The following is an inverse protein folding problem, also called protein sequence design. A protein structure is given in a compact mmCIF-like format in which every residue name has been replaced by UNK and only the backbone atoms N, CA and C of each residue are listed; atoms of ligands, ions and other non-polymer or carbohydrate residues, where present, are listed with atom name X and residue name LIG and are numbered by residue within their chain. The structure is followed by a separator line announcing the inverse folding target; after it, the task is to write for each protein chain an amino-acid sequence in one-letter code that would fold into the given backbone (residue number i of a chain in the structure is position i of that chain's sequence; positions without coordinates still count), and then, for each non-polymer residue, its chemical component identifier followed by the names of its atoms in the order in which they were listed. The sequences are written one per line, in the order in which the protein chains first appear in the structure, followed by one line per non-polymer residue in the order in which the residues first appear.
data_IF_579110100475
#
_entry.id   IF_579110100475
#
_cell.length_a   1.000
_cell.length_b   1.000
_cell.length_c   1.000
_cell.angle_alpha   90.00
_cell.angle_beta   90.00
_cell.angle_gamma   90.00
#
_symmetry.space_group_name_H-M   'P 1'
#
loop_
_entity.id
_entity.type
_entity.pdbx_description
1 polymer ?
#
# COMPACT_ATOMS: atom_id res chain seq x y z
N UNK A 1 0.12 32.20 3.57
CA UNK A 1 -0.23 31.39 3.72
C UNK A 1 0.15 29.88 4.34
N UNK A 2 -0.49 29.11 4.52
CA UNK A 2 -0.04 27.70 5.03
C UNK A 2 0.48 26.59 3.83
N UNK A 3 1.56 26.41 4.45
CA UNK A 3 2.48 25.63 3.23
C UNK A 3 1.49 24.50 3.09
N UNK A 4 1.66 23.72 1.68
CA UNK A 4 1.59 22.50 1.42
C UNK A 4 1.49 21.44 2.20
N UNK A 5 0.83 20.35 2.55
CA UNK A 5 0.10 19.30 3.27
C UNK A 5 1.15 18.11 2.19
N UNK A 6 1.78 16.94 2.83
CA UNK A 6 1.62 15.63 1.73
C UNK A 6 0.88 14.94 3.28
N UNK A 7 -0.29 14.61 2.08
CA UNK A 7 -1.28 13.42 2.87
C UNK A 7 -1.23 12.26 2.41
N UNK A 8 -1.44 11.00 3.34
CA UNK A 8 -1.85 9.93 3.04
C UNK A 8 -3.09 9.24 3.51
N UNK A 9 -3.51 7.92 3.01
CA UNK A 9 -4.97 7.38 2.79
C UNK A 9 -4.66 5.91 2.42
N UNK A 10 -4.69 5.05 3.01
CA UNK A 10 -5.42 3.37 2.15
C UNK A 10 -6.45 2.84 2.52
N UNK A 11 -6.94 1.71 1.76
CA UNK A 11 -7.80 0.26 2.16
C UNK A 11 -9.10 1.79 1.99
N UNK A 12 -9.27 1.93 1.08
CA UNK A 12 -10.34 2.52 0.40
C UNK A 12 -11.77 1.67 0.42
N UNK A 13 -11.39 0.53 -0.38
CA UNK A 13 -12.43 -0.35 -0.31
C UNK A 13 -13.84 -0.09 -0.88
N UNK A 14 -13.75 0.64 -1.84
CA UNK A 14 -15.06 1.57 -2.47
C UNK A 14 -16.17 0.72 -2.91
N UNK A 15 -15.68 -0.04 -2.77
CA UNK A 15 -17.23 -1.63 -3.57
C UNK A 15 -18.07 -1.58 -1.80
N UNK A 16 -17.87 -1.27 -1.01
CA UNK A 16 -18.15 -0.60 0.51
C UNK A 16 -18.99 1.04 0.06
N UNK A 17 -20.48 1.12 -0.17
CA UNK A 17 -20.95 2.10 -0.72
C UNK A 17 -20.39 3.65 0.56
N UNK A 18 -20.65 2.78 1.88
CA UNK A 18 -20.64 4.07 3.16
C UNK A 18 -19.01 4.45 2.51
N UNK A 19 -18.00 3.72 2.57
CA UNK A 19 -16.35 3.92 1.97
C UNK A 19 -16.23 4.49 0.82
N UNK A 20 -17.39 4.34 -0.60
CA UNK A 20 -16.96 5.28 -1.25
C UNK A 20 -17.65 6.54 -1.15
N UNK A 21 -18.69 7.15 -0.34
CA UNK A 21 -18.81 7.89 0.31
C UNK A 21 -18.11 9.00 0.80
N UNK A 22 -17.10 7.99 1.69
CA UNK A 22 -16.13 8.86 2.50
C UNK A 22 -15.38 9.51 0.82
N UNK A 23 -14.98 8.79 0.37
CA UNK A 23 -13.81 9.17 -1.20
C UNK A 23 -14.29 10.32 -1.40
N UNK A 24 -15.52 10.51 -1.72
CA UNK A 24 -16.56 11.42 -2.69
C UNK A 24 -16.53 12.74 -1.78
N UNK A 25 -16.30 12.67 -0.82
CA UNK A 25 -15.75 14.09 0.30
C UNK A 25 -14.49 14.29 1.02
N UNK A 26 -13.47 13.24 0.52
CA UNK A 26 -12.29 13.79 0.33
C UNK A 26 -11.73 15.16 -0.52
N UNK A 27 -11.50 16.08 0.64
CA UNK A 27 -11.12 17.29 -0.30
C UNK A 27 -9.29 17.47 -0.12
N UNK A 28 -8.88 18.19 -0.24
CA UNK A 28 -7.21 19.09 0.06
C UNK A 28 -8.23 19.99 0.91
N UNK A 29 -6.87 20.22 2.01
CA UNK A 29 -7.01 21.68 2.96
C UNK A 29 -6.45 23.06 1.50
N UNK A 30 -5.40 22.57 1.02
CA UNK A 30 -4.59 23.93 0.21
C UNK A 30 -4.24 22.91 -1.35
N UNK A 31 -4.35 24.26 -2.65
CA UNK A 31 -4.50 23.79 -3.69
C UNK A 31 -2.97 23.30 -4.12
N UNK A 32 -2.15 23.06 -3.30
CA UNK A 32 -0.53 22.39 -3.62
C UNK A 32 -0.84 20.81 -2.71
N UNK A 33 -1.70 20.79 -2.41
CA UNK A 33 -1.91 19.37 -1.30
C UNK A 33 -1.58 18.32 -2.25
N UNK A 34 -0.68 17.24 -1.76
CA UNK A 34 -0.27 16.01 -2.71
C UNK A 34 -0.78 15.01 -1.73
N UNK A 35 -1.47 13.70 -2.34
CA UNK A 35 -2.08 12.44 -1.48
C UNK A 35 -1.84 11.39 -1.68
N UNK A 36 -1.09 10.88 -1.41
CA UNK A 36 -0.42 9.33 -1.14
C UNK A 36 -1.95 8.11 -0.68
N UNK A 37 -2.15 7.39 -1.85
CA UNK A 37 -2.95 6.69 -1.80
C UNK A 37 -2.43 5.37 -1.76
N UNK A 38 -2.48 4.05 -0.42
CA UNK A 38 -1.13 3.49 0.02
C UNK A 38 -1.92 2.20 -0.29
N UNK A 39 -2.93 1.60 -1.98
CA UNK A 39 -3.56 0.39 -1.79
C UNK A 39 -4.40 0.20 -1.01
N UNK A 40 -5.87 -1.21 -1.73
CA UNK A 40 -6.64 -1.54 -1.39
C UNK A 40 -7.91 -0.44 -1.81
N UNK A 41 -7.79 0.26 -2.92
CA UNK A 41 -8.62 1.47 -3.51
C UNK A 41 -9.82 1.19 -3.69
N UNK A 42 -9.63 -0.31 -4.14
CA UNK A 42 -11.32 -1.24 -4.33
C UNK A 42 -10.88 -2.60 -5.07
N UNK A 43 -11.12 -3.55 -5.70
CA UNK A 43 -11.35 -4.69 -6.49
C UNK A 43 -11.47 -4.84 -7.51
N UNK A 44 -12.63 -3.98 -8.29
CA UNK A 44 -13.32 -3.78 -9.62
C UNK A 44 -12.40 -2.78 -10.52
N UNK A 45 -11.98 -3.24 -11.87
CA UNK A 45 -10.92 -1.93 -12.44
C UNK A 45 -11.68 -0.37 -12.22
N UNK A 46 -12.74 -0.79 -12.77
CA UNK A 46 -13.94 1.14 -12.61
C UNK A 46 -14.08 1.19 -11.61
N UNK A 47 -13.87 0.82 -10.47
CA UNK A 47 -14.35 1.26 -8.98
C UNK A 47 -12.81 2.21 -8.70
N UNK A 48 -11.59 1.32 -8.63
CA UNK A 48 -10.22 1.87 -8.66
C UNK A 48 -10.03 3.50 -9.67
N UNK A 49 -10.37 3.19 -11.17
CA UNK A 49 -10.21 4.21 -11.79
C UNK A 49 -10.86 5.25 -11.49
N UNK A 50 -12.16 5.01 -11.33
CA UNK A 50 -13.58 5.88 -10.69
C UNK A 50 -13.07 6.78 -9.27
N UNK A 51 -12.13 5.99 -8.21
CA UNK A 51 -11.71 6.24 -6.78
C UNK A 51 -10.53 7.69 -7.47
N UNK A 52 -9.51 7.17 -8.15
CA UNK A 52 -8.53 7.91 -8.48
C UNK A 52 -8.15 8.77 -9.07
N UNK A 53 -9.50 8.48 -10.51
CA UNK A 53 -9.58 9.44 -11.19
C UNK A 53 -10.43 11.40 -10.12
N UNK A 54 -11.47 10.41 -9.29
CA UNK A 54 -12.36 11.96 -8.56
C UNK A 54 -10.76 12.68 -7.28
N UNK A 55 -9.93 11.70 -7.01
CA UNK A 55 -8.74 11.90 -6.31
C UNK A 55 -7.99 12.94 -6.74
N UNK A 56 -7.50 12.45 -8.23
CA UNK A 56 -6.49 13.28 -9.12
C UNK A 56 -6.76 14.98 -9.12
N UNK A 57 -8.26 14.92 -9.38
CA UNK A 57 -8.99 15.91 -10.06
C UNK A 57 -9.67 16.73 -9.08
N UNK A 58 -8.69 16.13 -7.71
CA UNK A 58 -9.00 17.49 -6.54
C UNK A 58 -7.49 17.99 -5.97
N UNK A 59 -6.61 17.15 -5.83
CA UNK A 59 -5.08 17.28 -5.08
C UNK A 59 -4.19 17.76 -6.08
N UNK A 60 -3.11 18.53 -5.86
CA UNK A 60 -2.32 19.00 -7.26
C UNK A 60 -1.34 17.88 -7.42
N UNK A 61 -1.29 16.30 -6.94
CA UNK A 61 -1.27 15.48 -6.93
C UNK A 61 -1.05 14.64 -6.51
N UNK A 62 -1.85 12.76 -7.07
CA UNK A 62 -2.17 11.76 -6.20
C UNK A 62 -0.75 10.78 -6.54
N UNK A 63 -0.03 10.08 -5.56
CA UNK A 63 0.57 8.98 -5.57
C UNK A 63 0.42 7.60 -5.05
N UNK A 64 -0.03 6.90 -5.94
CA UNK A 64 -0.71 5.43 -5.93
C UNK A 64 0.44 4.02 -5.71
N UNK A 65 0.24 3.75 -4.78
CA UNK A 65 0.69 1.93 -5.03
C UNK A 65 -0.41 0.78 -4.78
N UNK A 66 -0.36 0.00 -5.53
CA UNK A 66 -1.39 -1.27 -5.47
C UNK A 66 -1.13 -2.03 -3.80
N UNK A 67 -2.50 -1.94 -3.71
CA UNK A 67 -2.61 -2.91 -2.78
C UNK A 67 -2.86 -4.79 -3.16
N UNK A 68 -3.45 -5.67 -2.33
CA UNK A 68 -3.93 -6.58 -2.77
C UNK A 68 -4.87 -6.71 -3.52
N UNK A 69 -6.17 -5.58 -2.93
CA UNK A 69 -7.21 -5.80 -3.66
C UNK A 69 -7.12 -5.54 -5.40
N UNK A 70 -6.56 -4.82 -5.57
CA UNK A 70 -6.41 -3.75 -7.15
C UNK A 70 -6.16 -5.28 -7.87
N UNK A 71 -4.85 -5.80 -6.74
CA UNK A 71 -4.54 -7.32 -8.16
C UNK A 71 -5.05 -8.43 -8.08
N UNK A 72 -6.50 -8.65 -7.12
CA UNK A 72 -7.36 -9.50 -7.71
C UNK A 72 -8.06 -9.37 -8.48
N UNK A 73 -8.19 -10.87 -9.32
CA UNK A 73 -9.70 -10.29 -10.92
C UNK A 73 -10.89 -11.55 -10.28
N UNK A 74 -11.69 -10.79 -9.58
CA UNK A 74 -12.70 -11.51 -9.54
C UNK A 74 -14.06 -11.42 -10.91
N UNK A 75 -15.03 -12.46 -10.60
CA UNK A 75 -15.44 -12.92 -11.73
C UNK A 75 -16.51 -11.88 -12.25
N UNK A 76 -16.65 -10.85 -11.41
CA UNK A 76 -17.47 -9.67 -11.65
C UNK A 76 -17.03 -8.60 -12.79
N UNK A 77 -15.44 -8.78 -12.53
CA UNK A 77 -14.86 -7.46 -13.46
C UNK A 77 -14.66 -7.71 -14.39
N UNK A 78 -15.28 -6.82 -15.66
CA UNK A 78 -15.19 -6.70 -16.97
C UNK A 78 -13.76 -7.20 -17.46
N UNK A 79 -12.57 -6.26 -16.72
CA UNK A 79 -11.33 -6.17 -17.23
C UNK A 79 -10.61 -7.67 -16.47
N UNK A 80 -10.45 -8.73 -17.13
CA UNK A 80 -10.39 -10.33 -16.85
C UNK A 80 -8.80 -10.43 -16.91
N UNK A 81 -8.00 -9.33 -16.56
CA UNK A 81 -6.39 -9.42 -16.93
C UNK A 81 -6.24 -9.67 -15.48
N UNK A 82 -4.65 -10.86 -15.61
CA UNK A 82 -4.51 -11.53 -14.52
C UNK A 82 -2.89 -11.30 -14.10
N UNK A 83 -2.13 -10.97 -12.76
CA UNK A 83 -0.59 -10.64 -12.62
C UNK A 83 -0.15 -9.43 -12.95
N UNK A 84 0.90 -9.59 -13.74
CA UNK A 84 1.44 -8.57 -13.90
C UNK A 84 0.67 -7.56 -15.30
N UNK A 85 0.14 -8.45 -16.19
CA UNK A 85 -1.09 -7.79 -17.05
C UNK A 85 -1.55 -6.74 -16.82
N UNK A 86 -2.59 -7.56 -15.44
CA UNK A 86 -3.09 -6.78 -14.59
C UNK A 86 -3.26 -5.39 -13.92
N UNK A 87 -1.46 -5.85 -13.35
CA UNK A 87 -1.30 -4.24 -12.95
C UNK A 87 -0.49 -3.12 -13.88
N UNK A 88 -0.04 -3.89 -14.85
CA UNK A 88 0.10 -2.98 -15.91
C UNK A 88 -0.79 -1.92 -16.62
N UNK A 89 -2.22 -2.79 -16.61
CA UNK A 89 -2.97 -2.32 -16.92
C UNK A 89 -3.34 -1.18 -16.16
N UNK A 90 -3.24 -1.32 -14.44
CA UNK A 90 -3.65 -0.08 -13.59
C UNK A 90 -2.78 0.69 -13.45
N UNK A 91 -1.90 0.42 -13.70
CA UNK A 91 -0.24 1.56 -14.43
C UNK A 91 -0.92 2.77 -15.23
N UNK A 92 -0.98 2.33 -16.26
CA UNK A 92 -1.59 2.65 -17.73
C UNK A 92 -2.70 3.44 -17.19
N UNK A 93 -3.62 2.85 -16.60
CA UNK A 93 -5.29 4.18 -16.16
C UNK A 93 -4.42 4.78 -15.17
N UNK A 94 -3.84 4.73 -14.32
CA UNK A 94 -3.15 5.86 -13.63
C UNK A 94 -2.26 6.58 -14.29
N UNK A 95 -1.74 6.49 -15.34
CA UNK A 95 -0.86 8.01 -16.31
C UNK A 95 -1.85 8.37 -17.08
N UNK A 96 -2.90 7.73 -17.31
CA UNK A 96 -4.21 8.63 -18.24
C UNK A 96 -4.71 9.63 -17.50
N UNK A 97 -4.91 9.27 -15.88
CA UNK A 97 -5.20 9.95 -14.41
C UNK A 97 -4.49 11.38 -14.52
N UNK A 98 -3.26 11.07 -14.41
CA UNK A 98 -1.74 12.17 -14.19
C UNK A 98 -1.66 11.59 -12.37
N UNK A 99 -1.77 10.18 -12.09
CA UNK A 99 -1.60 9.63 -10.97
C UNK A 99 -0.18 8.95 -11.39
N UNK A 100 0.44 9.27 -10.06
CA UNK A 100 1.94 8.48 -10.37
C UNK A 100 1.93 7.29 -9.75
N UNK A 101 3.03 6.53 -10.04
CA UNK A 101 2.87 5.14 -9.41
C UNK A 101 4.06 4.57 -9.61
N UNK A 102 4.43 3.42 -9.19
CA UNK A 102 5.75 2.58 -8.38
C UNK A 102 5.97 2.30 -9.57
N UNK A 103 5.67 2.80 -11.18
CA UNK A 103 6.64 3.04 -12.19
C UNK A 103 7.20 4.13 -12.95
N UNK A 104 6.96 5.13 -12.27
CA UNK A 104 7.19 6.32 -12.76
C UNK A 104 8.46 6.98 -12.11
N UNK A 105 8.81 8.07 -12.54
CA UNK A 105 10.08 8.38 -11.71
C UNK A 105 9.75 9.15 -10.09
N UNK A 106 10.24 8.57 -9.44
CA UNK A 106 9.79 9.45 -7.81
C UNK A 106 9.85 10.79 -7.42
N UNK A 107 9.46 11.18 -7.63
CA UNK A 107 8.29 12.81 -7.14
C UNK A 107 9.50 13.49 -6.33
N UNK A 108 9.25 14.61 -6.15
CA UNK A 108 10.46 15.14 -5.11
C UNK A 108 8.98 16.12 -4.45
N UNK A 109 8.57 15.74 -3.13
CA UNK A 109 8.03 17.08 -2.14
C UNK A 109 9.09 17.89 -1.47
N UNK A 110 8.24 18.81 -2.20
CA UNK A 110 9.04 20.20 -1.50
C UNK A 110 8.26 21.10 -0.39
N UNK A 111 6.87 20.62 -0.18
CA UNK A 111 6.00 21.70 1.00
C UNK A 111 6.72 21.12 2.66
N UNK A 112 5.78 21.06 3.17
CA UNK A 112 6.14 21.32 4.82
C UNK A 112 6.91 19.83 4.70
N UNK A 113 8.46 19.52 5.58
CA UNK A 113 8.87 18.35 5.71
C UNK A 113 9.39 18.18 4.88
N UNK A 114 9.58 18.84 3.94
CA UNK A 114 10.62 18.26 2.10
C UNK A 114 11.98 19.47 2.52
N UNK A 115 12.87 19.20 1.37
CA UNK A 115 12.58 18.38 0.44
C UNK A 115 13.07 16.69 0.78
N UNK A 116 12.08 16.00 -0.22
CA UNK A 116 11.66 14.65 0.18
C UNK A 116 11.75 13.89 -0.87
N UNK A 117 12.36 12.64 -1.23
CA UNK A 117 11.61 11.42 -2.36
C UNK A 117 10.49 10.89 -1.74
N UNK A 118 9.19 11.29 -2.70
CA UNK A 118 8.49 10.18 -2.70
C UNK A 118 8.30 8.98 -2.89
N UNK A 119 8.63 7.73 -2.83
CA UNK A 119 8.92 6.38 -3.43
C UNK A 119 7.55 5.62 -3.04
N UNK A 120 6.78 5.24 -4.32
CA UNK A 120 5.79 4.69 -4.67
C UNK A 120 6.30 2.94 -4.63
N UNK A 121 6.29 2.07 -3.76
CA UNK A 121 7.02 0.48 -3.54
C UNK A 121 5.50 -0.23 -3.82
N UNK A 122 5.84 -1.39 -5.07
CA UNK A 122 4.82 -2.70 -5.23
C UNK A 122 6.00 -3.68 -4.95
N UNK A 123 5.45 -4.36 -4.11
CA UNK A 123 6.40 -5.49 -3.63
C UNK A 123 5.71 -6.46 -3.09
N UNK A 124 4.50 -6.88 -2.93
CA UNK A 124 3.82 -8.31 -2.03
C UNK A 124 4.64 -8.62 -1.28
N UNK A 125 4.41 -9.86 -1.08
CA UNK A 125 4.96 -10.73 0.01
C UNK A 125 5.47 -12.27 -0.55
N UNK A 126 6.82 -12.91 0.07
CA UNK A 126 7.25 -13.62 -0.09
C UNK A 126 7.29 -14.64 1.00
N UNK A 127 6.39 -15.21 1.93
CA UNK A 127 5.60 -15.92 3.38
C UNK A 127 6.90 -15.96 4.21
N UNK A 128 7.64 -15.20 4.03
CA UNK A 128 8.52 -14.86 5.42
C UNK A 128 8.21 -14.60 6.36
N UNK A 129 6.95 -14.17 6.68
CA UNK A 129 6.35 -13.81 8.16
C UNK A 129 5.55 -14.69 8.54
N UNK A 130 6.41 -15.80 8.45
CA UNK A 130 5.96 -17.28 8.81
C UNK A 130 5.21 -17.06 10.72
N UNK A 131 4.29 -17.99 11.04
CA UNK A 131 3.99 -17.84 12.42
C UNK A 131 5.43 -19.02 12.61
N UNK A 132 5.17 -18.15 14.18
CA UNK A 132 6.42 -18.41 15.13
C UNK A 132 6.33 -19.55 15.70
N UNK A 133 7.20 -20.38 15.78
CA UNK A 133 8.18 -21.75 16.05
C UNK A 133 7.83 -22.31 14.10
N UNK A 134 7.39 -21.84 13.22
CA UNK A 134 7.38 -22.81 11.80
C UNK A 134 8.60 -22.09 11.18
N UNK A 135 8.86 -23.15 10.73
CA UNK A 135 11.02 -22.64 10.06
C UNK A 135 10.31 -22.42 8.79
N UNK A 136 9.25 -23.35 8.22
CA UNK A 136 9.46 -23.38 6.81
C UNK A 136 8.13 -22.75 6.69
N UNK A 137 8.06 -22.17 4.53
CA UNK A 137 6.75 -21.94 4.11
C UNK A 137 5.66 -22.80 4.25
N UNK A 138 5.55 -23.85 3.86
CA UNK A 138 5.44 -25.02 3.86
C UNK A 138 4.29 -25.37 4.90
N UNK A 139 5.17 -25.52 5.86
CA UNK A 139 4.55 -25.84 7.60
C UNK A 139 3.42 -24.66 7.91
N UNK A 140 4.40 -23.44 7.67
CA UNK A 140 3.04 -22.24 7.83
C UNK A 140 1.90 -21.79 7.69
N UNK A 141 2.06 -22.08 6.15
CA UNK A 141 0.73 -22.44 5.03
C UNK A 141 0.17 -23.60 5.56
N UNK A 142 0.49 -25.07 5.74
CA UNK A 142 -0.17 -26.05 6.33
C UNK A 142 -0.86 -25.36 7.68
N UNK A 143 -0.26 -24.90 8.26
CA UNK A 143 -1.40 -24.74 9.93
C UNK A 143 -1.88 -23.46 9.77
N UNK A 144 -1.72 -22.81 8.79
CA UNK A 144 -2.85 -21.51 8.24
C UNK A 144 -4.24 -22.29 7.60
N UNK A 145 -4.02 -23.13 7.03
CA UNK A 145 -5.01 -24.05 6.50
C UNK A 145 -5.81 -25.18 7.29
N UNK A 146 -5.09 -25.43 8.55
CA UNK A 146 -5.63 -26.60 9.49
C UNK A 146 -6.51 -25.12 10.06
N UNK A 147 -5.63 -23.97 10.61
CA UNK A 147 -6.86 -23.15 11.29
C UNK A 147 -7.94 -22.49 10.57
N UNK A 148 -7.91 -22.36 9.18
CA UNK A 148 -9.08 -21.78 8.71
C UNK A 148 -8.70 -20.45 8.04
N UNK A 149 -7.61 -19.94 8.77
CA UNK A 149 -6.74 -18.19 8.68
C UNK A 149 -6.04 -18.57 7.11
N UNK A 150 -7.04 -18.02 6.23
CA UNK A 150 -6.43 -18.14 4.57
C UNK A 150 -6.95 -16.76 4.19
N UNK A 151 -5.49 -16.30 3.50
CA UNK A 151 -5.84 -14.88 2.15
C UNK A 151 -6.55 -15.54 1.29
N UNK A 152 -7.67 -14.47 0.98
CA UNK A 152 -8.41 -14.25 -0.35
C UNK A 152 -7.66 -14.75 -1.56
N UNK A 153 -5.98 -14.00 -1.55
CA UNK A 153 -5.15 -13.93 -2.27
C UNK A 153 -4.56 -14.87 -3.41
N UNK A 154 -4.58 -16.16 -2.33
CA UNK A 154 -4.33 -17.46 -2.59
C UNK A 154 -5.73 -18.10 -3.79
N UNK A 155 -6.79 -17.54 -3.97
CA UNK A 155 -7.40 -17.95 -5.08
C UNK A 155 -7.76 -16.64 -6.14
N UNK A 156 -7.94 -15.31 -5.69
CA UNK A 156 -7.96 -14.25 -6.59
C UNK A 156 -6.55 -13.79 -7.13
N UNK A 157 -5.63 -13.66 -6.42
CA UNK A 157 -3.87 -12.82 -6.59
C UNK A 157 -3.10 -14.01 -7.30
N UNK A 158 -3.31 -13.83 -9.23
CA UNK A 158 -3.19 -14.71 -9.62
C UNK A 158 -1.63 -13.78 -10.00
N UNK A 159 -0.18 -14.68 -9.88
CA UNK A 159 0.80 -14.24 -9.76
C UNK A 159 1.58 -14.17 -11.43
N UNK A 160 0.74 -14.71 -12.38
CA UNK A 160 1.27 -14.55 -13.74
C UNK A 160 2.05 -13.35 -14.45
N UNK A 161 3.07 -13.75 -15.34
CA UNK A 161 3.85 -14.84 -15.62
C UNK A 161 4.76 -15.85 -14.73
N UNK A 162 4.83 -15.06 -13.03
CA UNK A 162 5.72 -15.24 -12.33
C UNK A 162 4.98 -16.89 -11.83
N UNK A 163 5.90 -17.79 -11.06
CA UNK A 163 5.55 -19.50 -11.15
C UNK A 163 4.93 -19.38 -9.54
N UNK A 164 5.01 -17.84 -8.73
CA UNK A 164 4.61 -17.77 -7.54
C UNK A 164 4.54 -16.15 -7.26
N UNK A 165 3.37 -16.16 -6.51
CA UNK A 165 3.50 -14.77 -5.29
C UNK A 165 4.48 -14.53 -4.76
N UNK A 166 5.46 -15.67 -4.31
CA UNK A 166 6.96 -15.43 -3.90
C UNK A 166 7.85 -14.93 -4.82
N UNK A 167 8.00 -15.56 -5.86
CA UNK A 167 8.99 -15.30 -7.29
C UNK A 167 8.03 -13.95 -8.12
N UNK A 168 6.91 -13.00 -7.89
CA UNK A 168 6.83 -12.17 -8.50
C UNK A 168 7.47 -10.95 -7.47
N UNK A 169 7.13 -11.33 -5.92
CA UNK A 169 7.43 -10.47 -4.98
C UNK A 169 9.43 -10.35 -4.68
N UNK A 170 10.00 -11.33 -5.17
CA UNK A 170 11.52 -10.96 -5.35
C UNK A 170 11.77 -10.52 -6.28
N UNK A 171 11.33 -10.74 -7.99
CA UNK A 171 11.13 -9.81 -8.90
C UNK A 171 10.83 -8.53 -8.91
N UNK A 172 9.93 -8.11 -7.94
CA UNK A 172 9.58 -6.70 -7.69
C UNK A 172 11.07 -5.98 -6.55
N UNK A 173 11.26 -6.91 -5.55
CA UNK A 173 12.55 -6.37 -5.01
C UNK A 173 13.59 -6.02 -5.92
N UNK A 174 14.06 -6.98 -6.82
CA UNK A 174 15.18 -6.74 -7.05
C UNK A 174 14.84 -5.56 -8.09
N UNK A 175 13.78 -5.27 -9.23
CA UNK A 175 13.69 -3.80 -10.02
C UNK A 175 13.51 -2.85 -8.79
N UNK A 176 12.70 -3.05 -8.12
CA UNK A 176 13.05 -1.49 -6.67
C UNK A 176 14.12 -1.25 -6.27
N UNK A 177 15.10 -1.83 -6.06
CA UNK A 177 16.46 -2.18 -5.45
C UNK A 177 17.08 -0.94 -6.52
N UNK A 178 17.29 -1.33 -7.31
CA UNK A 178 17.74 -1.08 -8.53
C UNK A 178 17.22 0.37 -8.90
N UNK A 179 16.37 0.60 -8.58
CA UNK A 179 15.74 1.85 -8.72
C UNK A 179 16.13 2.54 -7.60
N UNK A 180 16.20 2.48 -6.39
CA UNK A 180 16.16 3.10 -5.14
C UNK A 180 17.87 3.38 -5.31
N UNK A 181 18.87 2.93 -5.80
CA UNK A 181 20.19 3.07 -5.94
C UNK A 181 20.61 3.98 -7.23
N UNK A 182 19.71 4.09 -7.96
CA UNK A 182 19.82 5.53 -8.93
C UNK A 182 18.99 6.66 -8.07
N UNK A 183 18.77 6.66 -7.29
CA UNK A 183 18.29 8.03 -5.89
C UNK A 183 19.33 8.53 -5.86
N UNK A 184 19.17 10.28 -5.80
CA UNK A 184 19.90 10.90 -4.99
C UNK A 184 19.93 10.53 -3.51
N UNK A 185 21.58 10.18 -3.37
CA UNK A 185 21.50 9.73 -1.63
C UNK A 185 21.70 10.88 -0.59
N UNK A 186 21.69 12.05 -0.70
CA UNK A 186 21.50 13.06 -0.21
C UNK A 186 20.14 13.03 -0.09
N UNK A 187 18.52 12.72 -0.35
CA UNK A 187 17.82 13.04 -0.17
C UNK A 187 17.40 11.81 0.32
N UNK A 188 16.74 12.24 1.79
CA UNK A 188 15.66 11.96 2.72
C UNK A 188 14.25 11.10 1.41
N UNK A 189 13.69 9.78 2.18
CA UNK A 189 12.58 9.40 1.34
C UNK A 189 11.21 9.29 2.24
N UNK A 190 9.85 9.73 1.75
CA UNK A 190 8.98 8.86 1.98
C UNK A 190 8.86 7.35 1.81
N UNK A 191 8.79 6.20 1.86
CA UNK A 191 8.50 5.04 1.14
C UNK A 191 7.29 4.41 1.42
N UNK A 192 6.70 3.85 0.36
CA UNK A 192 5.32 3.98 0.49
C UNK A 192 5.05 2.82 0.01
N UNK A 193 4.19 1.57 0.73
CA UNK A 193 4.21 0.51 0.31
C UNK A 193 2.74 -0.34 1.02
N UNK A 194 1.76 -0.52 0.05
CA UNK A 194 0.72 -1.32 0.69
C UNK A 194 0.91 -2.16 2.10
N UNK A 195 1.71 -3.22 1.86
CA UNK A 195 2.53 -3.99 2.85
C UNK A 195 3.37 -3.02 3.63
N UNK A 196 3.33 -3.94 5.33
CA UNK A 196 4.72 -2.88 6.14
C UNK A 196 5.90 -3.19 5.71
N UNK A 197 7.12 -2.66 5.72
CA UNK A 197 8.37 -2.94 5.39
C UNK A 197 8.91 -3.68 6.72
N UNK A 198 8.17 -3.79 8.11
CA UNK A 198 9.14 -4.71 8.81
C UNK A 198 7.72 -5.31 9.55
N UNK A 199 8.33 -6.20 10.29
CA UNK A 199 7.47 -7.20 10.85
C UNK A 199 6.46 -6.99 11.97
N UNK A 200 7.19 -6.34 13.08
CA UNK A 200 6.29 -5.67 14.32
C UNK A 200 4.81 -5.39 14.00
N UNK A 201 4.84 -4.73 12.96
CA UNK A 201 3.50 -4.04 12.68
C UNK A 201 2.25 -5.49 12.80
N UNK A 202 2.76 -6.62 12.64
CA UNK A 202 1.72 -8.23 12.59
C UNK A 202 1.73 -8.58 13.59
N UNK A 203 2.25 -8.78 14.91
CA UNK A 203 2.66 -8.90 16.07
C UNK A 203 1.08 -8.74 16.74
N UNK A 204 0.20 -8.05 16.71
CA UNK A 204 -0.29 -7.97 17.11
C UNK A 204 -1.62 -7.90 16.21
N UNK A 205 -1.75 -8.64 15.66
CA UNK A 205 -2.83 -9.16 14.48
C UNK A 205 -3.83 -10.24 15.55
N UNK A 206 -5.21 -10.07 15.35
CA UNK A 206 -5.58 -11.00 16.04
C UNK A 206 -5.91 -12.50 15.69
N UNK A 207 -5.44 -12.95 14.31
CA UNK A 207 -4.99 -14.13 13.81
C UNK A 207 -3.18 -13.97 13.43
N UNK A 208 -2.73 -14.36 13.93
CA UNK A 208 -1.04 -14.12 13.33
C UNK A 208 -0.53 -15.17 12.27
N UNK A 209 -1.08 -16.27 12.33
CA UNK A 209 -1.40 -16.79 10.40
C UNK A 209 -1.55 -16.33 9.49
N UNK A 210 -2.45 -15.00 10.05
CA UNK A 210 -2.30 -14.05 8.38
C UNK A 210 -0.74 -13.51 8.12
N UNK A 211 -0.37 -13.12 8.94
CA UNK A 211 1.33 -12.47 8.54
C UNK A 211 1.65 -12.61 7.84
N UNK A 212 1.88 -14.05 7.15
CA UNK A 212 2.79 -14.46 5.97
C UNK A 212 2.18 -13.79 4.56
N UNK A 213 1.24 -13.06 4.70
CA UNK A 213 0.65 -12.85 3.18
C UNK A 213 0.69 -10.85 3.66
N UNK A 214 1.70 -10.21 4.59
CA UNK A 214 1.53 -9.35 4.95
C UNK A 214 3.14 -8.79 4.79
N UNK A 215 4.21 -9.32 4.30
CA UNK A 215 5.30 -8.53 3.63
C UNK A 215 6.47 -9.58 3.54
N UNK A 216 7.53 -9.09 3.43
CA UNK A 216 8.98 -9.70 3.33
C UNK A 216 9.58 -9.43 4.10
N UNK A 217 10.61 -10.61 5.04
CA UNK A 217 11.47 -9.98 5.99
C UNK A 217 12.94 -9.60 5.26
N UNK A 218 12.97 -9.19 3.55
CA UNK A 218 14.02 -8.42 3.10
C UNK A 218 13.84 -7.15 2.79
N UNK A 219 13.02 -6.58 3.32
CA UNK A 219 12.96 -4.82 3.58
C UNK A 219 13.00 -4.52 5.11
N UNK A 220 13.27 -5.79 5.36
CA UNK A 220 13.31 -5.42 7.34
C UNK A 220 14.40 -3.87 7.63
N UNK A 221 14.99 -3.51 7.06
CA UNK A 221 16.40 -2.39 7.29
C UNK A 221 16.23 -1.26 6.01
N UNK A 222 15.18 -1.33 5.38
CA UNK A 222 15.01 -0.54 3.68
C UNK A 222 14.32 0.97 4.59
N UNK A 223 13.69 0.99 5.40
CA UNK A 223 13.57 2.12 6.14
C UNK A 223 15.15 3.33 6.64
N UNK A 224 15.88 2.13 6.77
CA UNK A 224 17.28 2.69 7.30
C UNK A 224 18.24 2.73 6.05
N UNK A 225 18.10 2.13 5.09
CA UNK A 225 19.32 1.72 3.91
C UNK A 225 18.74 2.60 2.79
N UNK A 226 17.89 3.29 2.95
CA UNK A 226 17.53 4.17 1.71
C UNK A 226 16.71 5.64 2.73
N UNK A 227 16.94 5.67 3.94
CA UNK A 227 17.32 6.95 4.35
C UNK A 227 15.47 7.76 4.57
N UNK A 228 14.53 6.83 5.37
CA UNK A 228 13.17 7.08 5.39
C UNK A 228 13.29 7.91 6.79
N UNK A 229 12.52 9.23 6.05
CA UNK A 229 12.23 10.15 7.12
C UNK A 229 10.79 9.82 7.29
N UNK A 230 10.14 8.87 6.85
CA UNK A 230 8.80 8.15 7.20
C UNK A 230 8.31 7.26 6.42
N UNK A 231 7.59 6.00 6.45
CA UNK A 231 7.49 4.92 5.99
C UNK A 231 5.46 5.11 6.11
N UNK A 232 5.00 4.61 4.84
CA UNK A 232 3.24 4.97 4.87
C UNK A 232 3.00 3.44 4.62
N UNK A 233 1.97 3.01 5.02
CA UNK A 233 1.67 1.13 4.24
C UNK A 233 0.46 1.37 5.07
N UNK A 234 -0.78 0.53 4.94
CA UNK A 234 -1.97 -0.23 4.78
C UNK A 234 -2.06 -1.63 4.97
N UNK A 235 -3.23 -2.39 4.64
CA UNK A 235 -3.30 -3.86 4.43
C UNK A 235 -3.52 -4.34 5.77
N UNK A 236 -3.40 -3.82 6.92
CA UNK A 236 -3.68 -4.50 8.47
C UNK A 236 -4.53 -3.96 8.89
N UNK A 237 -5.59 -2.91 8.22
CA UNK A 237 -6.28 -2.06 9.22
C UNK A 237 -6.59 -1.87 10.40
N UNK A 238 -5.19 -1.88 11.05
CA UNK A 238 -4.84 -0.71 12.22
C UNK A 238 -4.51 0.72 11.97
N UNK A 239 -5.17 1.56 12.50
CA UNK A 239 -4.57 2.89 11.97
C UNK A 239 -3.74 3.44 13.06
N UNK A 240 -2.35 3.36 13.04
CA UNK A 240 -1.43 4.29 13.91
C UNK A 240 -0.38 4.83 13.27
N UNK A 241 0.31 5.39 14.47
CA UNK A 241 1.77 6.01 13.97
C UNK A 241 2.23 5.01 15.19
N UNK A 242 3.46 4.55 14.67
CA UNK A 242 4.17 3.45 15.43
C UNK A 242 6.04 4.29 15.07
N UNK A 243 7.07 3.99 15.89
CA UNK A 243 8.35 4.14 15.60
C UNK A 243 9.40 2.95 15.53
N UNK A 244 10.28 2.50 14.07
CA UNK A 244 11.08 1.67 14.16
C UNK A 244 12.69 2.25 14.12
N UNK A 245 13.39 2.03 14.87
CA UNK A 245 14.73 2.71 14.51
C UNK A 245 14.94 4.27 14.64
N UNK A 246 14.02 4.56 15.33
CA UNK A 246 13.82 6.42 14.96
C UNK A 246 13.49 6.49 13.71
N UNK A 247 12.87 5.62 13.08
CA UNK A 247 11.89 6.37 12.03
C UNK A 247 10.28 6.00 11.91
N UNK A 248 9.48 6.76 11.50
CA UNK A 248 8.10 6.71 11.78
C UNK A 248 7.25 6.02 10.68
N UNK A 249 6.32 4.92 11.63
CA UNK A 249 5.83 4.69 10.18
C UNK A 249 4.33 4.89 10.50
N UNK A 250 3.49 5.50 9.39
CA UNK A 250 2.23 5.25 9.41
C UNK A 250 1.30 4.33 8.91
N UNK A 251 0.19 3.53 9.80
CA UNK A 251 -0.99 2.84 9.38
C UNK A 251 -1.44 3.44 8.81
N UNK A 252 -2.22 3.77 7.91
CA UNK A 252 -3.14 4.56 7.13
C UNK A 252 -5.06 4.41 6.60
N UNK A 253 -4.91 3.08 6.55
CA UNK A 253 -6.23 2.47 6.72
C UNK A 253 -7.18 3.12 7.20
N UNK A 254 -8.43 3.09 6.44
CA UNK A 254 -9.76 3.27 6.59
C UNK A 254 -10.20 1.79 7.12
N UNK A 255 -10.24 0.91 6.13
CA UNK A 255 -10.93 -0.21 6.38
C UNK A 255 -12.48 -0.78 6.02
N UNK A 256 -13.10 -1.72 6.77
CA UNK A 256 -14.46 -2.13 6.32
C UNK A 256 -14.96 -1.42 7.31
N UNK A 257 -16.54 -0.98 6.57
CA UNK A 257 -17.56 -0.55 7.46
C UNK A 257 -18.12 -1.03 8.92
N UNK A 258 -17.55 -2.52 8.94
CA UNK A 258 -17.60 -3.36 10.15
C UNK A 258 -16.59 -2.59 11.05
N UNK A 259 -15.28 -2.19 10.92
CA UNK A 259 -14.24 -2.24 11.41
C UNK A 259 -14.13 -1.00 12.10
N UNK A 260 -14.32 0.44 11.04
CA UNK A 260 -13.94 1.69 11.49
C UNK A 260 -15.48 2.13 12.33
N UNK A 261 -16.34 1.36 12.30
CA UNK A 261 -17.78 1.83 13.11
C UNK A 261 -17.58 1.86 14.29
N UNK A 262 -16.80 0.89 14.96
CA UNK A 262 -16.87 0.59 16.27
C UNK A 262 -15.61 1.61 17.06
N UNK A 263 -14.67 2.45 15.91
CA UNK A 263 -13.61 3.32 16.44
C UNK A 263 -14.40 4.63 16.54
N UNK A 264 -13.11 5.20 17.47
CA UNK A 264 -13.66 6.54 18.36
C UNK A 264 -13.33 7.97 17.06
N UNK A 265 -12.24 7.70 16.46
CA UNK A 265 -12.01 8.21 15.12
C UNK A 265 -12.88 8.00 14.44
N UNK A 266 -13.28 9.09 13.42
CA UNK A 266 -13.43 8.98 12.19
C UNK A 266 -13.39 8.69 10.89
N UNK A 267 -14.00 7.80 10.24
CA UNK A 267 -13.43 6.91 9.09
C UNK A 267 -13.17 8.39 7.63
N UNK A 268 -12.07 7.99 7.11
CA UNK A 268 -11.41 8.72 6.29
C UNK A 268 -10.74 10.08 6.26
N UNK A 269 -10.20 10.28 7.49
CA UNK A 269 -9.36 11.43 8.18
C UNK A 269 -8.06 11.43 7.66
N UNK A 270 -7.69 11.94 6.58
CA UNK A 270 -6.00 11.89 5.92
C UNK A 270 -4.79 12.18 6.81
N UNK A 271 -3.90 11.01 6.70
CA UNK A 271 -3.16 11.07 8.18
C UNK A 271 -2.13 12.14 7.16
N UNK A 272 -1.26 13.48 7.76
CA UNK A 272 -0.71 14.56 7.34
C UNK A 272 0.96 13.23 7.90
N UNK A 273 1.61 12.98 6.46
CA UNK A 273 3.06 12.57 6.87
C UNK A 273 4.20 13.41 7.57
N UNK A 274 4.06 14.60 7.43
CA UNK A 274 4.57 15.52 8.25
C UNK A 274 4.05 16.26 9.16
N UNK A 275 4.34 16.17 10.31
CA UNK A 275 3.74 16.92 11.15
C UNK A 275 3.98 18.58 11.35
#
# INVERSE_FOLDING_TARGET
MEAPTLFAISDLHVAYKENREIVERIKPEHDGDWLIVAGDVGELFADVEWALGLLAGRFAKVIWTPGNHELWTPREDPVQLRGEARYRRLVESCRELGVVTPEDPYPVWTGQGGPVAVVPLFLLYDYSFRMPGLTTKEASLDYAYETGVVCTDEILLHPDPYPSREAWCWARLAETERRLADLDDTLPTVLVNHYPLVREPTRILRYPEFAQWCGTERTADWHLRYRAAVAVYGHLHIPRTTWHDGVRFEEVSVGYPREWRPRSTPPGTLRRVFD
#
